data_IF_499795181207
#
_entry.id   IF_499795181207
#
_cell.length_a   1.000
_cell.length_b   1.000
_cell.length_c   1.000
_cell.angle_alpha   90.00
_cell.angle_beta   90.00
_cell.angle_gamma   90.00
#
_symmetry.space_group_name_H-M   'P 1'
#
loop_
_entity.id
_entity.type
_entity.pdbx_description
1 polymer ?
#
# COMPACT_ATOMS: atom_id res chain seq x y z
N UNK A 1 2.94 -59.01 -16.04
CA UNK A 1 2.49 -59.51 -17.54
C UNK A 1 1.14 -59.15 -17.42
N UNK A 2 0.97 -58.31 -18.49
CA UNK A 2 0.83 -58.14 -19.77
C UNK A 2 0.24 -56.54 -20.29
N UNK A 3 1.40 -56.33 -21.46
CA UNK A 3 1.28 -54.94 -22.26
C UNK A 3 -0.25 -55.12 -22.89
N UNK A 4 -0.47 -54.05 -23.31
CA UNK A 4 -1.54 -53.41 -24.32
C UNK A 4 -2.74 -53.52 -23.86
N UNK A 5 -4.07 -52.62 -24.49
CA UNK A 5 -3.80 -51.37 -25.49
C UNK A 5 -4.88 -50.74 -25.90
N UNK A 6 -4.81 -49.99 -26.59
CA UNK A 6 -6.44 -48.91 -26.83
C UNK A 6 -6.25 -49.97 -28.45
N UNK A 7 -7.88 -49.88 -28.76
CA UNK A 7 -8.44 -50.43 -29.78
C UNK A 7 -9.54 -49.62 -30.02
N UNK A 8 -9.90 -48.67 -30.53
CA UNK A 8 -10.56 -47.89 -31.36
C UNK A 8 -11.06 -48.94 -32.61
N UNK A 9 -12.44 -49.23 -33.12
CA UNK A 9 -13.23 -49.35 -33.83
C UNK A 9 -14.82 -49.13 -33.81
N UNK A 10 -14.97 -49.44 -34.94
CA UNK A 10 -16.46 -48.40 -35.78
C UNK A 10 -17.31 -50.06 -35.70
N UNK A 11 -18.84 -49.41 -36.24
CA UNK A 11 -19.89 -49.88 -36.66
C UNK A 11 -20.83 -51.09 -35.94
N UNK A 12 -22.03 -51.08 -36.08
CA UNK A 12 -22.85 -52.52 -36.11
C UNK A 12 -23.72 -52.66 -34.87
N UNK A 13 -24.96 -52.66 -34.96
CA UNK A 13 -26.18 -53.34 -34.02
C UNK A 13 -25.49 -54.39 -33.45
N UNK A 14 -26.02 -54.68 -32.32
CA UNK A 14 -26.72 -55.69 -31.56
C UNK A 14 -27.35 -55.49 -30.34
N UNK A 15 -28.85 -55.56 -30.56
CA UNK A 15 -29.35 -55.48 -29.41
C UNK A 15 -29.29 -56.65 -28.02
N UNK A 16 -28.87 -56.61 -27.29
CA UNK A 16 -29.20 -57.82 -26.05
C UNK A 16 -29.30 -57.48 -24.67
N UNK A 17 -30.60 -56.73 -24.61
CA UNK A 17 -31.14 -56.82 -23.42
C UNK A 17 -30.55 -57.86 -22.18
N UNK A 18 -30.01 -57.13 -21.29
CA UNK A 18 -29.61 -58.04 -20.18
C UNK A 18 -29.81 -57.14 -18.64
N UNK A 19 -31.21 -57.46 -18.39
CA UNK A 19 -31.68 -56.46 -16.45
C UNK A 19 -30.51 -56.76 -16.08
N UNK A 20 -30.03 -55.23 -15.69
CA UNK A 20 -29.48 -55.05 -14.49
C UNK A 20 -30.53 -54.06 -13.38
N UNK A 21 -30.67 -55.23 -12.72
CA UNK A 21 -31.34 -54.76 -11.58
C UNK A 21 -30.85 -52.90 -10.96
N UNK A 22 -31.37 -52.27 -10.31
CA UNK A 22 -32.12 -50.88 -10.10
C UNK A 22 -30.89 -50.68 -8.59
N UNK A 23 -29.99 -49.67 -8.76
CA UNK A 23 -28.49 -49.24 -7.91
C UNK A 23 -28.15 -47.64 -7.74
N UNK A 24 -29.02 -47.08 -7.04
CA UNK A 24 -28.76 -45.63 -6.46
C UNK A 24 -28.31 -44.58 -7.81
N UNK A 25 -28.30 -43.12 -7.26
CA UNK A 25 -28.30 -42.39 -8.25
C UNK A 25 -26.99 -41.72 -7.79
N UNK A 26 -25.56 -42.39 -8.78
CA UNK A 26 -24.49 -41.73 -8.43
C UNK A 26 -24.86 -40.76 -8.58
N UNK A 27 -24.94 -39.48 -8.02
CA UNK A 27 -24.35 -37.95 -8.22
C UNK A 27 -22.97 -37.64 -9.14
N UNK A 28 -23.43 -37.17 -10.22
CA UNK A 28 -21.96 -36.20 -10.89
C UNK A 28 -20.80 -35.76 -10.16
N UNK A 29 -20.36 -36.18 -9.49
CA UNK A 29 -19.65 -35.72 -8.76
C UNK A 29 -18.32 -34.46 -9.76
N UNK A 30 -19.03 -33.00 -9.75
CA UNK A 30 -17.85 -32.41 -10.35
C UNK A 30 -16.81 -32.27 -8.73
N UNK A 31 -15.63 -32.98 -9.44
CA UNK A 31 -14.48 -32.46 -9.14
C UNK A 31 -13.98 -31.32 -9.16
N UNK A 32 -14.40 -30.56 -8.38
CA UNK A 32 -13.67 -29.11 -8.12
C UNK A 32 -12.07 -29.14 -7.99
N UNK A 33 -11.58 -28.81 -8.77
CA UNK A 33 -9.79 -28.69 -9.00
C UNK A 33 -9.56 -28.06 -7.53
N UNK A 34 -8.59 -28.21 -6.54
CA UNK A 34 -8.37 -27.04 -5.66
C UNK A 34 -8.04 -26.05 -6.70
N UNK A 35 -8.35 -24.77 -6.49
CA UNK A 35 -7.98 -23.92 -6.89
C UNK A 35 -6.61 -23.84 -5.90
N UNK A 36 -5.51 -23.97 -6.41
CA UNK A 36 -4.70 -23.32 -5.20
C UNK A 36 -4.31 -22.38 -5.94
N UNK A 37 -4.79 -21.70 -4.76
CA UNK A 37 -4.77 -20.30 -4.48
C UNK A 37 -3.30 -20.11 -4.09
N UNK A 38 -2.38 -19.00 -4.80
CA UNK A 38 -1.30 -18.74 -4.48
C UNK A 38 -1.47 -18.17 -3.08
N UNK A 39 -0.93 -18.88 -1.91
CA UNK A 39 -1.29 -17.47 -1.38
C UNK A 39 0.12 -16.66 -0.95
N UNK A 40 -0.45 -15.69 -1.23
CA UNK A 40 0.56 -14.27 -1.37
C UNK A 40 0.95 -14.73 0.53
N UNK A 41 2.51 -14.69 0.28
CA UNK A 41 3.30 -15.09 1.67
C UNK A 41 2.89 -13.93 2.60
N UNK A 42 2.06 -13.01 2.85
CA UNK A 42 1.55 -11.89 3.79
C UNK A 42 1.52 -12.50 5.43
N UNK A 43 0.52 -13.54 5.16
CA UNK A 43 -0.16 -14.17 6.56
C UNK A 43 0.90 -15.42 7.02
N UNK A 44 2.46 -15.16 6.77
CA UNK A 44 3.31 -16.24 7.44
C UNK A 44 3.71 -15.44 8.66
N UNK A 45 3.26 -16.37 9.89
CA UNK A 45 3.39 -16.14 11.28
C UNK A 45 5.07 -16.50 11.70
N UNK A 46 5.75 -15.36 11.76
CA UNK A 46 7.75 -15.39 11.87
C UNK A 46 7.22 -15.73 13.42
N UNK A 47 6.68 -15.02 14.41
CA UNK A 47 6.79 -15.47 15.48
C UNK A 47 5.68 -14.94 16.53
N UNK A 48 5.74 -15.49 17.61
CA UNK A 48 4.69 -15.15 18.71
C UNK A 48 4.19 -16.87 18.97
N UNK A 49 3.12 -16.98 20.50
CA UNK A 49 2.06 -15.20 20.94
C UNK A 49 3.04 -14.82 21.35
N UNK A 50 2.86 -13.88 21.18
CA UNK A 50 3.00 -12.52 22.19
C UNK A 50 1.41 -11.85 23.10
N UNK A 51 2.24 -11.94 24.40
CA UNK A 51 0.97 -11.25 24.90
C UNK A 51 0.50 -9.97 24.44
N UNK A 52 -0.69 -9.51 24.33
CA UNK A 52 -0.92 -8.05 24.46
C UNK A 52 -1.97 -7.46 25.02
N UNK A 53 -2.18 -6.17 25.36
CA UNK A 53 -3.19 -5.85 26.14
C UNK A 53 -4.59 -6.13 25.31
N UNK A 54 -4.50 -6.93 24.31
CA UNK A 54 -5.77 -6.88 23.19
C UNK A 54 -5.89 -8.48 22.99
N UNK A 55 -5.60 -9.62 23.82
CA UNK A 55 -5.22 -10.83 23.54
C UNK A 55 -3.84 -11.01 22.81
N UNK A 56 -3.61 -12.50 22.24
CA UNK A 56 -2.41 -12.82 22.24
C UNK A 56 -2.55 -11.98 20.53
N UNK A 57 -1.44 -12.00 20.14
CA UNK A 57 -0.91 -11.74 18.43
C UNK A 57 0.33 -12.33 18.12
N UNK A 58 0.73 -12.61 16.88
CA UNK A 58 1.71 -13.35 16.17
C UNK A 58 2.15 -12.57 15.03
N UNK A 59 3.18 -12.13 15.24
CA UNK A 59 4.16 -11.22 14.09
C UNK A 59 3.87 -11.82 12.73
N UNK A 60 3.29 -11.37 11.47
CA UNK A 60 3.79 -11.65 10.47
C UNK A 60 4.52 -11.26 9.28
N UNK A 61 4.82 -11.56 8.65
CA UNK A 61 5.62 -11.15 7.26
C UNK A 61 5.11 -10.11 6.69
N UNK A 62 4.04 -9.52 6.60
CA UNK A 62 2.95 -8.38 5.99
C UNK A 62 3.50 -7.80 7.03
N UNK A 63 3.38 -7.08 8.36
CA UNK A 63 3.15 -6.35 8.98
C UNK A 63 4.81 -5.56 8.77
N UNK A 64 5.70 -6.65 9.41
CA UNK A 64 7.31 -6.55 9.37
C UNK A 64 7.86 -5.27 7.71
N UNK A 65 6.89 -5.59 6.65
CA UNK A 65 7.51 -5.37 5.68
C UNK A 65 6.71 -4.16 5.54
N UNK A 66 5.68 -3.68 5.97
CA UNK A 66 5.05 -2.70 6.08
C UNK A 66 5.48 -1.88 7.22
N UNK A 67 6.14 -1.79 8.13
CA UNK A 67 6.85 -0.65 8.91
C UNK A 67 8.32 -0.47 8.24
N UNK A 68 8.84 -1.72 8.06
CA UNK A 68 9.77 -1.58 6.94
C UNK A 68 9.86 -0.06 5.78
N UNK A 69 8.69 -0.66 5.16
CA UNK A 69 8.24 0.31 3.57
C UNK A 69 8.40 1.74 4.72
N UNK A 70 7.14 1.86 5.14
CA UNK A 70 6.93 3.02 6.14
C UNK A 70 8.17 3.94 6.50
N UNK A 71 9.00 3.47 7.33
CA UNK A 71 10.43 3.76 7.74
C UNK A 71 11.13 4.40 6.42
N UNK A 72 11.12 3.61 5.79
CA UNK A 72 12.16 3.99 4.42
C UNK A 72 11.66 5.08 3.64
N UNK A 73 9.96 4.87 3.65
CA UNK A 73 9.74 5.99 3.00
C UNK A 73 9.71 7.51 3.87
N UNK A 74 9.54 7.46 4.97
CA UNK A 74 10.00 8.59 6.25
C UNK A 74 11.26 9.15 6.18
N UNK A 75 12.29 8.40 5.77
CA UNK A 75 13.40 8.59 5.68
C UNK A 75 14.14 9.08 4.27
N UNK A 76 13.23 9.05 2.90
CA UNK A 76 13.34 9.26 1.92
C UNK A 76 12.33 10.78 1.43
N UNK A 77 11.54 10.86 2.43
CA UNK A 77 10.81 12.42 2.62
C UNK A 77 12.04 13.43 3.32
N UNK A 78 12.30 13.58 4.42
CA UNK A 78 13.57 13.75 4.75
C UNK A 78 14.50 14.36 4.35
N UNK A 79 15.09 13.32 3.54
CA UNK A 79 16.35 13.39 2.57
C UNK A 79 16.26 14.46 1.75
N UNK A 80 15.38 14.25 1.02
CA UNK A 80 14.87 14.94 -0.29
C UNK A 80 14.20 16.69 0.41
N UNK A 81 13.57 16.55 1.27
CA UNK A 81 13.16 17.89 2.09
C UNK A 81 14.82 18.93 2.59
N UNK A 82 15.25 17.72 2.99
CA UNK A 82 16.79 18.08 3.60
C UNK A 82 17.64 18.80 2.35
N UNK A 83 17.84 17.74 0.90
CA UNK A 83 18.32 18.25 0.16
C UNK A 83 17.64 19.54 -0.41
N UNK A 84 16.50 19.96 -0.63
CA UNK A 84 15.84 20.97 -1.14
C UNK A 84 15.73 21.86 -0.65
N UNK A 85 16.13 22.06 1.04
CA UNK A 85 16.24 22.92 1.85
C UNK A 85 17.58 23.49 1.57
N UNK A 86 18.31 22.87 1.33
CA UNK A 86 20.25 23.07 1.85
C UNK A 86 20.30 23.62 0.23
N UNK A 87 19.38 23.30 -0.63
CA UNK A 87 19.88 23.87 -2.11
C UNK A 87 19.30 25.48 -1.73
N UNK A 88 18.09 25.65 -1.43
CA UNK A 88 17.29 27.04 -1.48
C UNK A 88 17.88 28.08 -0.82
N UNK A 89 18.85 27.35 0.73
CA UNK A 89 19.58 27.81 1.46
C UNK A 89 20.96 28.09 0.91
N UNK A 90 21.55 27.46 0.36
CA UNK A 90 23.39 27.65 0.02
C UNK A 90 23.33 28.33 -1.21
N UNK A 91 22.68 28.67 -2.31
CA UNK A 91 22.50 28.93 -3.51
C UNK A 91 21.93 30.46 -3.48
N UNK A 92 22.67 31.36 -4.17
CA UNK A 92 21.89 32.74 -4.54
C UNK A 92 21.26 32.86 -5.65
N UNK A 93 20.92 31.78 -6.73
CA UNK A 93 20.40 31.75 -7.49
C UNK A 93 20.07 29.84 -7.40
N UNK A 94 19.32 29.36 -6.91
CA UNK A 94 18.57 27.87 -6.77
C UNK A 94 18.02 27.78 -8.10
N UNK A 95 19.11 26.48 -9.05
CA UNK A 95 17.51 26.41 -9.38
C UNK A 95 16.12 25.79 -9.09
N UNK A 96 15.26 26.59 -9.66
CA UNK A 96 13.50 26.26 -9.14
C UNK A 96 13.29 25.56 -9.20
N UNK A 97 13.53 24.49 -10.48
CA UNK A 97 12.63 23.52 -11.21
C UNK A 97 13.09 22.57 -10.26
N UNK A 98 14.58 22.17 -10.07
CA UNK A 98 15.19 21.34 -9.01
C UNK A 98 14.18 20.91 -7.90
N UNK A 99 14.30 22.28 -7.29
CA UNK A 99 13.86 22.58 -5.76
C UNK A 99 12.30 22.12 -5.81
N UNK A 100 11.75 22.44 -7.03
CA UNK A 100 10.31 22.33 -6.95
C UNK A 100 10.29 20.51 -7.03
N UNK A 101 10.49 19.97 -8.09
CA UNK A 101 10.74 18.77 -8.27
C UNK A 101 11.41 17.83 -6.84
N UNK A 102 12.12 18.27 -6.02
CA UNK A 102 12.18 17.79 -5.12
C UNK A 102 11.50 17.69 -4.17
N UNK A 103 10.67 18.84 -3.80
CA UNK A 103 9.35 19.02 -3.09
C UNK A 103 8.81 18.10 -3.36
N UNK A 104 8.13 17.61 -4.69
CA UNK A 104 6.86 16.74 -5.17
C UNK A 104 7.07 15.67 -4.76
N UNK A 105 8.44 14.99 -5.01
CA UNK A 105 9.62 13.74 -4.45
C UNK A 105 9.14 13.74 -3.09
N UNK A 106 9.57 14.71 -2.42
CA UNK A 106 9.21 14.50 -0.73
C UNK A 106 7.70 14.61 -0.44
N UNK A 107 6.56 15.16 -0.59
CA UNK A 107 5.47 14.86 -1.22
C UNK A 107 4.92 13.69 -1.31
N UNK A 108 5.60 13.20 -2.02
CA UNK A 108 5.32 11.62 -2.73
C UNK A 108 5.49 10.37 -1.61
N UNK A 109 6.79 10.72 -1.38
CA UNK A 109 7.57 9.83 -0.23
C UNK A 109 6.51 9.94 0.94
N UNK A 110 6.05 11.15 1.52
CA UNK A 110 4.72 11.60 2.49
C UNK A 110 3.48 10.37 2.18
N UNK A 111 3.30 10.22 0.79
CA UNK A 111 1.98 9.82 0.38
C UNK A 111 1.94 8.38 0.78
N UNK A 112 3.34 7.88 0.47
CA UNK A 112 4.02 6.62 0.42
C UNK A 112 4.04 6.08 2.13
N UNK A 113 4.13 6.71 2.54
CA UNK A 113 4.43 6.31 4.44
C UNK A 113 2.91 6.41 4.63
N UNK A 114 2.46 7.48 4.48
CA UNK A 114 0.60 7.79 4.90
C UNK A 114 0.11 6.46 4.54
N UNK A 115 0.15 5.67 3.13
CA UNK A 115 -0.44 4.42 2.45
C UNK A 115 -0.15 3.27 3.24
N UNK A 116 1.68 2.69 3.49
CA UNK A 116 1.90 1.75 4.59
C UNK A 116 1.84 1.80 5.79
N UNK A 117 1.31 2.62 6.33
CA UNK A 117 1.04 3.10 7.62
C UNK A 117 -0.69 2.20 7.84
N UNK A 118 -0.27 0.59 8.43
CA UNK A 118 -1.65 0.19 9.07
C UNK A 118 -2.02 0.87 10.40
N UNK A 119 -2.97 1.68 10.23
CA UNK A 119 -3.37 2.04 11.04
C UNK A 119 -4.62 1.22 11.66
N UNK A 120 -5.03 0.62 13.01
CA UNK A 120 -6.24 0.14 13.13
C UNK A 120 -7.67 1.02 12.95
N UNK A 121 -7.37 2.80 13.16
CA UNK A 121 -8.24 3.48 13.20
C UNK A 121 -8.46 4.01 11.93
N UNK A 122 -9.26 3.14 11.15
CA UNK A 122 -9.48 3.61 9.82
C UNK A 122 -9.77 5.04 9.40
N UNK A 123 -10.67 5.90 10.35
CA UNK A 123 -11.11 7.08 9.89
C UNK A 123 -10.12 8.28 10.06
N UNK A 124 -9.06 8.25 11.17
CA UNK A 124 -7.86 8.92 10.88
C UNK A 124 -6.83 8.80 10.17
N UNK A 125 -6.56 7.36 9.74
CA UNK A 125 -5.89 7.01 8.19
C UNK A 125 -6.74 7.88 7.12
N UNK A 126 -7.93 7.68 6.87
CA UNK A 126 -8.41 8.34 5.95
C UNK A 126 -8.43 9.93 5.95
N UNK A 127 -8.44 10.67 6.67
CA UNK A 127 -8.43 11.99 7.24
C UNK A 127 -7.46 12.16 6.43
N UNK A 128 -6.21 12.02 7.24
CA UNK A 128 -4.68 11.52 7.09
C UNK A 128 -4.24 12.03 5.15
N UNK A 129 -4.78 10.90 4.81
CA UNK A 129 -5.04 10.77 3.06
C UNK A 129 -5.35 12.07 2.78
N UNK A 130 -6.70 12.39 2.70
CA UNK A 130 -7.27 13.06 2.12
C UNK A 130 -6.40 15.04 2.05
N UNK A 131 -6.01 15.45 3.59
CA UNK A 131 -5.20 16.14 4.05
C UNK A 131 -3.96 16.49 2.72
N UNK A 132 -3.42 15.51 3.16
CA UNK A 132 -2.08 14.97 1.73
C UNK A 132 -1.95 15.33 0.82
N UNK A 133 -3.79 14.61 0.57
CA UNK A 133 -4.04 14.78 -0.98
C UNK A 133 -4.69 15.89 -1.36
N UNK A 134 -5.60 17.01 -0.83
CA UNK A 134 -5.19 18.22 -0.60
C UNK A 134 -4.37 18.86 -0.95
N UNK A 135 -3.32 18.76 -0.10
CA UNK A 135 -1.99 20.12 -0.14
C UNK A 135 -1.08 19.32 -1.43
N UNK A 136 -1.20 18.31 -1.53
CA UNK A 136 -0.20 17.62 -3.23
C UNK A 136 -1.06 18.37 -4.38
N UNK A 137 -2.24 18.17 -4.17
CA UNK A 137 -3.15 18.98 -5.53
C UNK A 137 -2.77 20.52 -5.40
N UNK A 138 -2.78 20.83 -4.45
CA UNK A 138 -2.65 22.32 -3.80
C UNK A 138 -0.93 22.74 -4.31
N UNK A 139 -0.02 22.04 -4.29
CA UNK A 139 0.98 22.29 -5.01
C UNK A 139 1.17 22.06 -6.35
N UNK A 140 0.58 20.90 -7.08
CA UNK A 140 0.70 20.87 -8.53
C UNK A 140 0.11 21.94 -9.26
N UNK A 141 -1.25 22.18 -8.97
CA UNK A 141 -1.71 23.40 -9.38
C UNK A 141 -1.02 24.78 -9.15
N UNK A 142 -0.54 25.11 -8.30
CA UNK A 142 0.44 26.18 -8.45
C UNK A 142 1.39 25.71 -9.36
N UNK A 143 1.97 24.88 -9.29
CA UNK A 143 2.88 24.68 -10.60
C UNK A 143 2.50 24.81 -11.86
N UNK A 144 1.37 24.58 -11.89
CA UNK A 144 0.19 24.49 -13.50
C UNK A 144 0.22 25.73 -13.72
N UNK A 145 -0.47 26.99 -12.87
CA UNK A 145 -1.07 28.13 -12.79
C UNK A 145 -0.26 29.27 -12.42
N UNK A 146 1.02 28.92 -11.99
CA UNK A 146 1.61 30.11 -11.50
C UNK A 146 2.90 30.66 -12.83
N UNK A 147 3.49 29.15 -13.29
CA UNK A 147 4.56 29.11 -13.93
C UNK A 147 5.42 29.69 -13.57
N UNK A 148 6.10 30.21 -12.82
CA UNK A 148 7.31 31.12 -12.12
C UNK A 148 7.84 30.11 -10.89
N UNK A 149 7.85 29.05 -10.56
CA UNK A 149 7.93 28.13 -9.39
C UNK A 149 7.17 28.01 -8.43
N UNK A 150 7.40 26.47 -7.62
CA UNK A 150 6.35 26.62 -6.51
C UNK A 150 6.47 27.94 -5.76
N UNK A 151 7.85 28.14 -5.24
CA UNK A 151 8.30 29.40 -4.06
C UNK A 151 8.07 30.38 -4.24
N UNK A 152 7.82 31.14 -5.69
CA UNK A 152 7.81 32.20 -6.12
C UNK A 152 5.79 32.16 -5.78
N UNK A 153 5.63 31.37 -6.94
CA UNK A 153 4.24 31.21 -6.67
C UNK A 153 3.16 31.41 -5.38
N UNK A 154 3.86 30.85 -4.65
CA UNK A 154 3.71 30.80 -2.77
C UNK A 154 3.93 31.60 -2.52
N UNK A 155 4.67 32.71 -2.62
CA UNK A 155 5.02 33.86 -2.16
C UNK A 155 4.06 35.06 -2.55
N UNK A 156 3.60 35.05 -3.59
CA UNK A 156 2.96 35.96 -4.31
C UNK A 156 1.47 35.89 -3.84
N UNK A 157 0.96 34.60 -3.58
CA UNK A 157 -0.49 34.59 -3.82
C UNK A 157 -0.70 33.62 -2.03
N UNK A 158 -0.96 34.08 -1.36
CA UNK A 158 -1.45 33.62 0.29
C UNK A 158 -2.35 31.96 0.26
N UNK A 159 -3.51 32.00 -1.41
CA UNK A 159 -4.18 30.78 -1.30
C UNK A 159 -2.95 29.90 -2.01
N UNK A 160 -2.19 29.94 -2.05
CA UNK A 160 -1.19 28.84 -2.63
C UNK A 160 -0.50 28.37 -1.51
N UNK A 161 0.06 29.62 -0.49
CA UNK A 161 0.53 29.12 0.71
C UNK A 161 -0.85 27.90 1.71
N UNK A 162 -1.83 28.73 1.59
CA UNK A 162 -2.63 27.59 2.16
C UNK A 162 -2.69 26.28 1.97
N UNK A 163 -3.02 26.29 0.70
CA UNK A 163 -3.47 24.83 -0.37
C UNK A 163 -2.01 24.15 -0.07
N UNK A 164 -1.12 24.38 -0.32
CA UNK A 164 0.60 23.44 0.69
C UNK A 164 0.23 23.42 1.62
N UNK A 165 0.65 24.28 2.76
CA UNK A 165 0.21 23.90 4.01
C UNK A 165 -0.79 22.81 4.45
N UNK A 166 -1.55 22.63 3.66
CA UNK A 166 -2.04 20.85 4.16
C UNK A 166 -1.58 19.58 4.27
N UNK A 167 -0.67 19.65 3.51
CA UNK A 167 0.76 19.13 3.57
C UNK A 167 1.36 18.94 5.27
N UNK A 168 1.25 20.17 5.49
CA UNK A 168 2.08 20.25 7.14
C UNK A 168 1.11 19.67 7.81
N UNK A 169 -0.12 19.89 7.48
CA UNK A 169 -1.08 19.48 8.95
C UNK A 169 -0.98 17.97 8.27
N UNK A 170 -0.85 17.31 7.53
CA UNK A 170 -0.96 15.71 7.55
C UNK A 170 0.36 15.00 7.99
N UNK A 171 1.32 15.98 7.98
CA UNK A 171 2.91 15.53 8.35
C UNK A 171 2.74 15.43 10.01
N UNK A 172 2.46 16.77 10.84
CA UNK A 172 2.19 16.94 12.31
C UNK A 172 0.90 15.87 12.48
N UNK A 173 -0.16 15.53 11.98
CA UNK A 173 -1.03 14.07 11.61
C UNK A 173 -0.19 13.24 12.36
N UNK A 174 0.94 12.80 11.66
CA UNK A 174 1.64 11.65 11.10
C UNK A 174 2.59 11.45 12.74
N UNK A 175 2.96 12.60 13.38
CA UNK A 175 4.09 12.70 14.69
C UNK A 175 2.83 12.65 15.56
N UNK A 176 1.46 12.86 15.80
CA UNK A 176 0.87 12.79 17.05
C UNK A 176 0.62 11.02 17.05
N UNK A 177 0.67 9.85 16.11
CA UNK A 177 0.82 8.95 16.37
C UNK A 177 2.01 8.82 17.63
N UNK A 178 3.65 8.64 16.90
CA UNK A 178 4.35 8.51 17.76
C UNK A 178 4.89 9.07 18.90
N UNK A 179 4.03 10.47 19.18
CA UNK A 179 4.15 11.13 20.53
C UNK A 179 3.37 10.20 21.66
N UNK A 180 2.62 9.59 21.25
CA UNK A 180 1.65 8.84 22.06
C UNK A 180 2.04 7.63 22.39
N UNK A 181 2.90 6.67 21.64
CA UNK A 181 3.09 5.79 21.60
C UNK A 181 4.90 6.09 22.65
N UNK A 182 5.44 6.81 22.63
CA UNK A 182 6.48 7.01 23.21
C UNK A 182 5.71 7.31 25.10
N UNK A 183 4.80 8.18 25.40
CA UNK A 183 4.64 8.19 26.47
C UNK A 183 3.68 7.49 27.18
N UNK A 184 3.40 6.24 26.47
CA UNK A 184 3.01 4.94 27.13
C UNK A 184 3.87 3.90 27.34
N UNK A 185 4.73 3.71 26.71
CA UNK A 185 5.76 2.73 26.61
C UNK A 185 6.98 2.85 27.77
N UNK A 186 6.81 4.62 28.26
CA UNK A 186 8.15 4.62 29.21
C UNK A 186 7.43 5.15 30.78
N UNK A 187 6.70 5.15 30.78
CA UNK A 187 5.68 5.54 32.22
C UNK A 187 5.19 4.14 32.94
#
# INVERSE_FOLDING_TARGET
MTSCGFVVSNTGLTLAKKGLTCGRPQSCAVRKAPIRMSSSGDSEVLEGPFKGNFGDWYLTKGDVIGVRDYRFALLGAAVSAAIAAGIALGVENPPLPVVDALYLVANGFLGLSLWKIHIYMKPMHNLLKALWGVGTAGAVAALFLTGEGLAFGTYDQTLWMLATGWTFVAMTGLFFKVQRLVRLYWD
#
